data_IF_750051376025
#
_entry.id   IF_750051376025
#
_cell.length_a   1.000
_cell.length_b   1.000
_cell.length_c   1.000
_cell.angle_alpha   90.00
_cell.angle_beta   90.00
_cell.angle_gamma   90.00
#
_symmetry.space_group_name_H-M   'P 1'
#
loop_
_entity.id
_entity.type
_entity.pdbx_description
1 polymer ?
#
# COMPACT_ATOMS: atom_id res chain seq x y z
N UNK A 1 -14.48 -10.32 10.39
CA UNK A 1 -15.11 -11.11 9.88
C UNK A 1 -15.99 -12.41 10.85
N UNK A 2 -15.01 -13.52 11.00
CA UNK A 2 -15.38 -14.65 12.10
C UNK A 2 -16.13 -13.79 13.62
N UNK A 3 -15.14 -13.14 14.32
CA UNK A 3 -15.77 -12.51 15.66
C UNK A 3 -17.02 -11.42 15.55
N UNK A 4 -16.72 -10.80 14.65
CA UNK A 4 -17.67 -10.14 14.39
C UNK A 4 -19.39 -9.95 13.87
N UNK A 5 -19.01 -10.51 12.68
CA UNK A 5 -20.37 -11.32 11.96
C UNK A 5 -20.67 -12.63 12.61
N UNK A 6 -19.59 -13.27 12.53
CA UNK A 6 -19.82 -14.73 12.90
C UNK A 6 -20.24 -14.87 14.97
N UNK A 7 -19.58 -14.44 15.78
CA UNK A 7 -19.82 -14.85 16.93
C UNK A 7 -20.88 -13.19 17.19
N UNK A 8 -20.17 -12.28 17.24
CA UNK A 8 -21.46 -10.76 17.61
C UNK A 8 -22.42 -10.91 17.09
N UNK A 9 -22.46 -11.51 15.89
CA UNK A 9 -23.69 -10.73 14.92
C UNK A 9 -24.89 -11.94 15.18
N UNK A 10 -24.29 -13.69 15.11
CA UNK A 10 -24.86 -14.64 15.00
C UNK A 10 -24.68 -15.26 13.46
N UNK A 11 -24.21 -14.29 12.62
CA UNK A 11 -24.21 -14.58 11.34
C UNK A 11 -23.67 -15.98 10.64
N UNK A 12 -24.07 -17.39 10.70
CA UNK A 12 -23.35 -18.19 9.73
C UNK A 12 -22.76 -18.04 8.77
N UNK A 13 -23.24 -17.26 8.15
CA UNK A 13 -22.81 -16.89 6.15
C UNK A 13 -21.44 -16.10 6.39
N UNK A 14 -20.69 -15.66 7.65
CA UNK A 14 -19.54 -15.07 7.72
C UNK A 14 -18.14 -15.23 7.12
N UNK A 15 -18.48 -16.93 6.92
CA UNK A 15 -17.12 -17.40 6.17
C UNK A 15 -17.00 -17.01 4.24
N UNK A 16 -18.28 -16.84 3.79
CA UNK A 16 -18.20 -16.04 2.68
C UNK A 16 -17.74 -15.13 2.54
N UNK A 17 -17.84 -14.20 2.70
CA UNK A 17 -16.43 -13.12 2.67
C UNK A 17 -15.33 -12.75 3.19
N UNK A 18 -15.30 -14.15 4.23
CA UNK A 18 -13.62 -14.36 4.66
C UNK A 18 -13.28 -14.79 4.14
N UNK A 19 -13.32 -15.78 2.87
CA UNK A 19 -12.83 -16.70 1.60
C UNK A 19 -12.68 -15.87 0.76
N UNK A 20 -13.48 -14.90 0.52
CA UNK A 20 -13.04 -13.97 -0.58
C UNK A 20 -12.46 -13.11 -0.35
N UNK A 21 -12.10 -12.31 0.81
CA UNK A 21 -11.53 -11.40 1.55
C UNK A 21 -9.84 -11.99 1.35
N UNK A 22 -9.85 -13.23 1.99
CA UNK A 22 -8.51 -14.17 2.47
C UNK A 22 -7.89 -14.01 0.63
N UNK A 23 -8.76 -14.68 0.08
CA UNK A 23 -8.07 -15.31 -1.13
C UNK A 23 -8.15 -13.76 -1.95
N UNK A 24 -8.54 -13.05 -2.00
CA UNK A 24 -8.54 -12.20 -2.65
C UNK A 24 -7.30 -11.02 -1.99
N UNK A 25 -6.63 -10.97 -1.03
CA UNK A 25 -5.57 -10.38 -0.87
C UNK A 25 -4.61 -11.45 -0.65
N UNK A 26 -5.02 -12.90 -1.06
CA UNK A 26 -3.39 -13.74 -1.17
C UNK A 26 -3.24 -13.74 -3.29
N UNK A 27 -4.25 -12.97 -3.56
CA UNK A 27 -4.01 -13.32 -4.68
C UNK A 27 -3.04 -12.25 -5.04
N UNK A 28 -2.74 -10.97 -4.82
CA UNK A 28 -1.50 -10.44 -5.10
C UNK A 28 -0.24 -10.79 -4.58
N UNK A 29 -0.08 -12.03 -3.78
CA UNK A 29 0.73 -12.42 -3.82
C UNK A 29 1.24 -13.35 -5.67
N UNK A 30 0.23 -13.70 -6.00
CA UNK A 30 0.75 -14.01 -7.16
C UNK A 30 0.69 -12.98 -8.64
N UNK A 31 0.14 -11.98 -7.95
CA UNK A 31 0.27 -10.86 -9.06
C UNK A 31 0.92 -9.22 -8.61
N UNK A 32 2.02 -9.64 -8.08
CA UNK A 32 2.58 -8.41 -7.77
C UNK A 32 3.38 -7.98 -8.42
N UNK A 33 3.40 -6.32 -8.73
CA UNK A 33 4.18 -5.30 -9.44
C UNK A 33 5.50 -4.60 -8.43
N UNK A 34 5.53 -4.51 -7.26
CA UNK A 34 6.05 -4.16 -6.71
C UNK A 34 7.87 -4.49 -7.52
N UNK A 35 8.49 -5.61 -7.63
CA UNK A 35 9.29 -6.46 -8.15
C UNK A 35 9.78 -5.82 -9.44
N UNK A 36 8.74 -5.56 -10.10
CA UNK A 36 8.64 -4.75 -11.65
C UNK A 36 9.09 -3.39 -11.30
N UNK A 37 8.19 -2.58 -10.68
CA UNK A 37 8.52 -1.01 -10.15
C UNK A 37 9.80 -0.83 -9.76
N UNK A 38 10.42 -1.50 -9.16
CA UNK A 38 11.78 -1.56 -8.18
C UNK A 38 12.86 -1.77 -9.55
N UNK A 39 12.00 -3.02 -9.84
CA UNK A 39 13.70 -3.24 -11.41
C UNK A 39 13.78 -2.17 -12.55
N UNK A 40 11.99 -1.62 -12.57
CA UNK A 40 12.44 -0.38 -13.96
C UNK A 40 13.30 0.80 -13.07
N UNK A 41 13.12 1.20 -11.82
CA UNK A 41 13.75 1.90 -11.60
C UNK A 41 15.45 1.94 -11.38
N UNK A 42 15.60 0.81 -10.91
CA UNK A 42 16.85 0.47 -10.73
C UNK A 42 17.82 0.52 -11.81
N UNK A 43 17.19 -0.34 -13.01
CA UNK A 43 17.43 -0.28 -14.56
C UNK A 43 17.43 1.10 -14.83
N UNK A 44 16.82 2.09 -15.01
CA UNK A 44 16.74 3.34 -15.60
C UNK A 44 17.60 4.19 -15.19
N UNK A 45 18.25 3.59 -13.53
CA UNK A 45 18.94 4.64 -13.35
C UNK A 45 20.78 3.81 -13.07
N UNK A 46 20.34 2.71 -13.03
CA UNK A 46 22.15 2.52 -13.72
C UNK A 46 22.42 1.46 -14.73
N UNK A 47 21.41 1.49 -15.60
CA UNK A 47 21.59 1.54 -17.21
C UNK A 47 22.05 -0.24 -17.55
N UNK A 48 21.17 -0.93 -16.60
CA UNK A 48 21.21 -2.77 -16.44
C UNK A 48 20.16 -3.25 -16.85
N UNK A 49 20.17 -3.97 -17.46
CA UNK A 49 18.88 -4.81 -18.06
C UNK A 49 17.66 -4.95 -16.83
N UNK A 50 16.16 -4.77 -16.95
CA UNK A 50 15.27 -5.06 -15.57
C UNK A 50 15.64 -6.32 -15.38
N UNK A 51 15.93 -7.44 -15.92
CA UNK A 51 15.81 -8.46 -15.57
C UNK A 51 16.87 -9.01 -14.51
N UNK A 52 18.31 -8.23 -14.59
CA UNK A 52 19.54 -8.41 -13.39
C UNK A 52 18.89 -7.69 -11.98
N UNK A 53 18.54 -6.69 -12.42
CA UNK A 53 17.25 -5.51 -11.37
C UNK A 53 16.73 -6.49 -10.39
N UNK A 54 16.08 -7.23 -11.14
CA UNK A 54 14.80 -7.98 -10.88
C UNK A 54 15.69 -9.04 -9.84
N UNK A 55 16.59 -9.65 -10.26
CA UNK A 55 17.44 -10.82 -9.51
C UNK A 55 17.97 -9.77 -8.42
N UNK A 56 18.74 -9.07 -8.84
CA UNK A 56 19.46 -8.62 -7.32
C UNK A 56 18.23 -8.39 -6.37
N UNK A 57 16.71 -7.71 -6.22
CA UNK A 57 16.29 -7.22 -5.70
C UNK A 57 15.65 -8.75 -4.97
N UNK A 58 14.95 -9.78 -6.03
CA UNK A 58 14.83 -11.06 -5.22
C UNK A 58 15.45 -11.53 -3.85
N UNK A 59 17.07 -11.23 -4.58
CA UNK A 59 17.83 -11.80 -3.54
C UNK A 59 17.75 -11.32 -2.46
N UNK A 60 17.92 -9.94 -2.27
CA UNK A 60 17.56 -8.91 -1.34
C UNK A 60 16.38 -9.35 -0.39
N UNK A 61 15.48 -9.55 -1.04
CA UNK A 61 14.46 -9.80 -0.18
C UNK A 61 14.45 -11.36 0.48
N UNK A 62 15.10 -12.28 -0.09
CA UNK A 62 14.94 -13.71 0.61
C UNK A 62 15.84 -13.66 1.61
N UNK A 63 16.90 -12.38 1.52
CA UNK A 63 17.73 -12.55 2.62
C UNK A 63 17.12 -12.09 4.19
N UNK A 64 16.41 -10.95 3.62
CA UNK A 64 15.72 -10.11 4.86
C UNK A 64 14.50 -11.35 5.23
N UNK A 65 13.46 -12.01 4.57
CA UNK A 65 12.36 -12.74 4.70
C UNK A 65 13.42 -13.72 5.58
N UNK A 66 14.74 -14.14 5.61
CA UNK A 66 15.35 -15.58 6.53
C UNK A 66 15.15 -14.81 7.95
N UNK A 67 15.35 -13.87 8.30
CA UNK A 67 15.15 -13.41 9.74
C UNK A 67 13.35 -13.48 10.20
N UNK A 68 12.38 -13.37 9.07
CA UNK A 68 11.12 -13.57 9.47
C UNK A 68 10.43 -12.22 10.26
N UNK A 69 9.18 -12.40 10.30
CA UNK A 69 8.49 -10.90 11.17
C UNK A 69 9.12 -9.78 11.95
N UNK A 70 9.49 -10.41 12.69
CA UNK A 70 10.19 -9.48 13.71
C UNK A 70 11.57 -9.06 13.24
N UNK A 71 12.56 -9.47 12.39
CA UNK A 71 13.37 -9.04 11.95
C UNK A 71 13.24 -7.83 11.01
N UNK A 72 11.71 -8.06 9.82
CA UNK A 72 11.36 -7.29 9.57
C UNK A 72 10.65 -5.69 9.57
N UNK A 73 9.96 -6.32 10.57
CA UNK A 73 9.43 -5.58 11.85
C UNK A 73 10.41 -4.19 11.98
N UNK A 74 11.63 -4.75 12.68
CA UNK A 74 13.26 -4.18 13.34
C UNK A 74 13.97 -2.95 12.35
N UNK A 75 14.04 -4.05 10.66
CA UNK A 75 14.44 -2.85 9.89
C UNK A 75 13.74 -2.00 9.32
N UNK A 76 12.56 -2.48 8.68
CA UNK A 76 11.26 -0.90 8.65
C UNK A 76 11.16 -0.28 9.31
N UNK A 77 11.54 -0.26 10.81
CA UNK A 77 11.25 1.04 11.90
C UNK A 77 12.50 2.12 11.84
N UNK A 78 13.69 1.55 11.24
CA UNK A 78 15.01 1.93 11.02
C UNK A 78 15.03 2.66 9.65
N UNK A 79 14.44 2.05 8.49
CA UNK A 79 14.59 2.45 7.10
C UNK A 79 13.39 3.15 7.07
N UNK A 80 12.24 3.05 7.58
CA UNK A 80 11.15 3.99 6.58
C UNK A 80 11.67 5.07 7.00
N UNK A 81 11.63 5.81 8.14
CA UNK A 81 11.71 7.39 8.72
C UNK A 81 13.21 7.52 8.01
N UNK A 82 14.42 7.37 7.22
CA UNK A 82 15.10 7.75 6.75
C UNK A 82 15.34 8.43 5.17
N UNK A 83 14.61 6.99 4.66
CA UNK A 83 13.91 6.88 3.35
C UNK A 83 12.30 7.96 2.84
N UNK A 84 11.72 7.96 3.81
CA UNK A 84 10.94 9.35 3.88
C UNK A 84 10.93 10.98 3.67
N UNK A 85 12.36 10.85 4.97
CA UNK A 85 12.72 12.07 4.81
C UNK A 85 13.50 12.38 3.66
N UNK A 86 14.56 11.84 3.21
CA UNK A 86 15.28 12.08 2.57
C UNK A 86 14.50 11.91 1.24
N UNK A 87 13.41 11.28 0.44
CA UNK A 87 12.76 11.32 -0.43
C UNK A 87 11.70 12.49 -0.67
N UNK A 88 10.90 13.27 0.85
CA UNK A 88 10.27 14.45 0.71
C UNK A 88 11.12 15.22 0.97
N UNK A 89 12.47 15.28 1.72
CA UNK A 89 13.04 16.52 1.77
C UNK A 89 13.71 16.57 0.04
N UNK A 90 14.07 16.16 -0.89
CA UNK A 90 14.19 16.25 -2.05
C UNK A 90 13.26 16.31 -2.78
N UNK A 91 12.16 16.01 -2.84
CA UNK A 91 10.66 16.45 -3.37
C UNK A 91 10.52 18.21 -2.81
N UNK A 92 10.55 18.28 -1.74
CA UNK A 92 10.14 20.24 -1.16
C UNK A 92 11.46 21.02 -2.16
N UNK A 93 12.62 19.66 -1.72
CA UNK A 93 14.00 20.79 -2.22
C UNK A 93 13.44 21.76 -3.86
N UNK A 94 13.23 20.45 -4.70
CA UNK A 94 12.49 20.91 -6.24
C UNK A 94 11.76 22.09 -6.21
N UNK A 95 10.56 21.87 -5.39
CA UNK A 95 9.34 22.60 -5.30
C UNK A 95 9.63 23.56 -5.08
N UNK A 96 10.82 24.04 -4.06
CA UNK A 96 11.00 25.54 -3.73
C UNK A 96 11.79 26.03 -4.38
N UNK A 97 12.69 25.09 -5.12
CA UNK A 97 13.42 26.04 -6.40
C UNK A 97 12.65 26.45 -7.22
N UNK A 98 11.65 25.37 -7.69
CA UNK A 98 10.81 26.19 -8.60
C UNK A 98 9.33 26.93 -7.53
N UNK A 99 9.46 27.29 -7.33
CA UNK A 99 7.94 27.85 -6.55
C UNK A 99 7.01 28.61 -7.08
N UNK A 100 7.89 29.60 -8.35
CA UNK A 100 7.01 30.15 -9.01
C UNK A 100 6.05 29.24 -10.00
N UNK A 101 6.57 28.16 -10.43
CA UNK A 101 5.48 27.01 -10.83
C UNK A 101 4.25 26.03 -10.39
N UNK A 102 4.88 26.70 -9.07
CA UNK A 102 3.89 25.90 -8.13
C UNK A 102 2.02 26.14 -8.20
N UNK A 103 1.92 27.54 -8.27
CA UNK A 103 0.61 27.87 -8.42
C UNK A 103 0.07 27.11 -9.82
N UNK A 104 0.58 27.08 -10.77
CA UNK A 104 0.10 26.78 -12.39
C UNK A 104 0.20 25.15 -12.24
N UNK A 105 0.95 24.40 -11.46
CA UNK A 105 1.24 23.00 -11.40
C UNK A 105 -0.17 22.82 -10.30
N UNK A 106 -0.63 23.22 -9.31
CA UNK A 106 -2.07 23.43 -8.56
C UNK A 106 -3.33 22.95 -9.52
N UNK A 107 -3.27 24.85 -10.33
CA UNK A 107 -4.18 24.88 -11.48
C UNK A 107 -4.30 23.52 -11.91
N UNK A 108 -2.99 23.26 -13.20
CA UNK A 108 -3.14 22.27 -14.10
C UNK A 108 -3.67 20.80 -13.48
N UNK A 109 -3.53 20.47 -12.22
CA UNK A 109 -4.10 18.91 -11.46
C UNK A 109 -5.54 19.27 -11.13
N UNK A 110 -5.96 20.25 -11.36
CA UNK A 110 -7.80 20.84 -10.79
C UNK A 110 -8.13 20.91 -12.25
N UNK A 111 -7.71 21.61 -13.16
CA UNK A 111 -8.18 21.50 -14.51
C UNK A 111 -8.32 20.09 -15.37
N UNK A 112 -7.23 19.20 -15.07
CA UNK A 112 -7.24 18.03 -15.86
C UNK A 112 -7.80 16.88 -14.94
N UNK A 113 -8.49 17.52 -13.42
CA UNK A 113 -9.18 16.20 -13.57
C UNK A 113 -10.92 16.79 -13.29
N UNK A 114 -11.15 18.31 -13.77
CA UNK A 114 -12.84 19.12 -13.63
C UNK A 114 -12.65 19.19 -14.63
N UNK A 115 -12.07 19.31 -15.70
CA UNK A 115 -12.15 19.95 -17.40
C UNK A 115 -11.97 18.77 -18.36
N UNK A 116 -12.71 17.88 -18.78
CA UNK A 116 -12.64 17.24 -19.70
C UNK A 116 -13.00 18.04 -20.98
N UNK A 117 -11.51 18.04 -21.72
CA UNK A 117 -11.31 19.16 -22.49
C UNK A 117 -12.68 19.41 -23.50
N UNK A 118 -13.23 20.21 -23.56
CA UNK A 118 -14.80 21.11 -24.17
C UNK A 118 -15.02 20.57 -25.60
N UNK A 119 -15.76 19.55 -25.60
CA UNK A 119 -16.56 19.43 -26.88
C UNK A 119 -17.75 18.55 -26.43
N UNK A 120 -19.09 18.75 -25.81
CA UNK A 120 -20.32 18.23 -25.81
C UNK A 120 -20.27 16.74 -25.10
N UNK A 121 -20.90 16.74 -23.93
CA UNK A 121 -21.76 15.57 -22.97
C UNK A 121 -21.01 14.11 -22.68
N UNK A 122 -20.53 13.63 -23.99
CA UNK A 122 -20.23 12.06 -24.02
C UNK A 122 -18.43 12.31 -23.75
N UNK A 123 -17.73 12.93 -23.98
CA UNK A 123 -15.89 12.79 -24.62
C UNK A 123 -15.62 13.33 -22.96
N UNK A 124 -16.38 14.39 -22.67
CA UNK A 124 -16.41 15.60 -21.13
C UNK A 124 -16.16 14.30 -20.23
N UNK A 125 -17.14 13.18 -20.06
CA UNK A 125 -17.60 12.53 -19.26
C UNK A 125 -16.54 11.32 -19.28
N UNK A 126 -16.21 10.55 -20.35
CA UNK A 126 -15.32 9.47 -21.23
C UNK A 126 -13.91 10.30 -20.27
N UNK A 127 -13.55 11.13 -20.69
CA UNK A 127 -11.96 11.77 -19.82
C UNK A 127 -12.16 11.66 -18.55
N UNK A 128 -13.45 12.24 -17.80
CA UNK A 128 -13.21 12.46 -16.31
C UNK A 128 -13.57 11.52 -15.53
N UNK A 129 -14.61 10.11 -16.24
CA UNK A 129 -14.18 9.07 -15.48
C UNK A 129 -12.96 8.20 -15.52
N UNK A 130 -12.18 8.11 -16.56
CA UNK A 130 -10.69 7.71 -16.77
C UNK A 130 -9.73 8.62 -16.05
N UNK A 131 -10.04 9.73 -15.31
CA UNK A 131 -8.94 10.34 -14.62
C UNK A 131 -9.46 9.71 -13.09
N UNK A 132 -10.43 9.97 -13.21
CA UNK A 132 -11.20 9.24 -11.54
C UNK A 132 -11.20 7.69 -11.25
N UNK A 133 -10.86 7.02 -12.44
CA UNK A 133 -11.02 5.45 -12.73
C UNK A 133 -9.49 5.01 -12.04
N UNK A 134 -8.42 5.63 -12.51
CA UNK A 134 -7.00 5.82 -12.90
C UNK A 134 -6.46 6.50 -11.33
N UNK A 135 -6.94 7.48 -11.12
CA UNK A 135 -6.71 8.08 -9.66
C UNK A 135 -7.28 7.15 -8.56
N UNK A 136 -8.49 6.86 -8.59
CA UNK A 136 -8.78 6.01 -7.60
C UNK A 136 -7.95 4.72 -7.59
N UNK A 137 -7.55 3.85 -8.37
CA UNK A 137 -6.92 3.04 -8.79
C UNK A 137 -5.76 3.24 -7.98
N UNK A 138 -5.22 4.08 -8.78
CA UNK A 138 -3.46 4.20 -7.98
C UNK A 138 -3.38 4.85 -6.15
N UNK A 139 -4.67 5.59 -5.79
CA UNK A 139 -4.76 5.97 -4.63
C UNK A 139 -5.01 4.64 -3.68
N UNK A 140 -5.49 3.79 -3.68
CA UNK A 140 -5.87 2.36 -3.25
C UNK A 140 -5.15 1.80 -3.13
N UNK A 141 -3.93 1.58 -4.21
CA UNK A 141 -3.24 0.83 -4.43
C UNK A 141 -1.57 1.51 -3.75
N UNK A 142 -1.99 2.53 -3.35
CA UNK A 142 -0.49 3.49 -2.80
C UNK A 142 -1.00 3.59 -0.87
N UNK A 143 -2.16 3.85 -0.51
CA UNK A 143 -2.30 4.11 0.73
C UNK A 143 -3.02 2.39 1.58
N UNK A 144 -3.54 1.74 0.71
CA UNK A 144 -4.44 0.56 0.92
C UNK A 144 -5.65 0.77 1.34
N UNK A 145 -6.02 2.03 1.59
CA UNK A 145 -7.24 2.43 2.10
C UNK A 145 -8.31 1.43 1.14
N UNK A 146 -10.15 1.06 2.52
CA UNK A 146 -10.64 0.10 2.21
C UNK A 146 -9.90 -1.10 1.74
N UNK A 147 -8.78 -1.90 1.58
CA UNK A 147 -8.62 -2.80 0.75
C UNK A 147 -8.25 -4.00 2.23
N UNK A 148 -7.83 -3.24 3.50
CA UNK A 148 -8.06 -4.07 4.98
C UNK A 148 -6.73 -4.90 5.33
N UNK A 149 -5.75 -4.88 4.36
CA UNK A 149 -4.81 -5.27 4.77
C UNK A 149 -3.82 -4.73 5.86
N UNK A 150 -3.50 -3.73 6.21
CA UNK A 150 -3.03 -2.82 6.99
C UNK A 150 -3.70 -3.56 8.14
N UNK A 151 -4.54 -3.10 8.79
CA UNK A 151 -5.27 -3.54 10.31
C UNK A 151 -4.55 -5.37 10.89
N UNK A 152 -4.22 -6.11 9.94
CA UNK A 152 -3.90 -7.22 10.60
C UNK A 152 -2.22 -7.22 10.94
N UNK A 153 -1.33 -6.03 10.26
CA UNK A 153 -0.11 -5.52 11.23
C UNK A 153 -0.30 -4.50 12.50
N UNK A 154 -1.72 -3.46 12.43
CA UNK A 154 -2.28 -3.18 13.47
C UNK A 154 -2.80 -3.78 14.82
N UNK A 155 -3.15 -5.27 14.72
CA UNK A 155 -3.51 -5.95 15.35
C UNK A 155 -2.33 -6.30 16.42
N UNK A 156 -1.65 -6.70 15.62
CA UNK A 156 -0.06 -6.95 16.34
C UNK A 156 0.88 -5.76 17.50
N UNK A 157 0.50 -4.21 17.36
CA UNK A 157 0.80 -3.62 17.90
C UNK A 157 0.18 -3.82 19.63
N UNK A 158 0.61 -3.60 20.32
CA UNK A 158 1.05 -3.25 21.60
C UNK A 158 -0.19 -1.63 22.25
N UNK A 159 -1.51 -1.80 22.17
CA UNK A 159 -2.54 -0.43 22.47
C UNK A 159 -3.28 -0.86 23.48
N UNK A 160 -3.27 -0.23 24.09
CA UNK A 160 -4.52 0.18 25.36
C UNK A 160 -5.92 0.38 24.90
N UNK A 161 -6.15 0.74 23.61
CA UNK A 161 -7.58 1.45 22.70
C UNK A 161 -6.96 0.76 21.09
N UNK A 162 -8.55 0.00 20.96
CA UNK A 162 -8.24 -0.50 19.17
C UNK A 162 -8.52 1.17 18.73
N UNK A 163 -8.83 2.11 18.70
CA UNK A 163 -9.06 3.20 18.30
C UNK A 163 -8.17 4.17 18.31
N UNK A 164 -7.50 4.11 19.30
CA UNK A 164 -5.49 4.74 18.94
C UNK A 164 -5.32 4.29 18.02
N UNK A 165 -5.19 2.74 18.15
CA UNK A 165 -4.13 2.27 17.28
C UNK A 165 -4.95 2.12 15.81
N UNK A 166 -6.07 2.73 15.25
CA UNK A 166 -6.93 3.13 14.32
C UNK A 166 -6.61 4.24 13.41
N UNK A 167 -6.05 4.88 14.55
CA UNK A 167 -5.75 6.75 14.30
C UNK A 167 -4.52 6.68 13.79
N UNK A 168 -3.34 5.93 14.19
CA UNK A 168 -2.05 5.36 13.06
C UNK A 168 -2.71 5.11 12.07
N UNK A 169 -3.28 4.07 11.91
CA UNK A 169 -3.70 3.61 10.42
C UNK A 169 -4.22 4.88 9.54
N UNK A 170 -5.16 5.97 10.32
CA UNK A 170 -5.38 7.01 9.38
C UNK A 170 -4.09 8.13 8.78
N UNK A 171 -3.35 7.96 10.29
CA UNK A 171 -2.07 9.13 10.24
C UNK A 171 -1.37 8.71 8.89
N UNK A 172 -1.65 7.09 8.88
CA UNK A 172 -0.34 6.40 7.57
C UNK A 172 -0.51 6.69 6.36
N UNK A 173 -2.16 6.99 6.14
CA UNK A 173 -2.84 7.24 4.64
C UNK A 173 -2.41 8.51 4.33
N UNK A 174 -2.34 9.83 5.41
CA UNK A 174 -2.20 10.96 5.28
C UNK A 174 -1.04 11.14 4.74
N UNK A 175 0.10 10.40 5.47
CA UNK A 175 1.70 10.74 5.16
C UNK A 175 1.54 10.09 3.54
N UNK A 176 1.23 8.92 3.28
CA UNK A 176 1.33 7.91 1.90
C UNK A 176 0.72 9.36 0.78
N UNK A 177 -0.53 9.73 1.00
CA UNK A 177 -0.90 10.10 0.15
C UNK A 177 -0.59 11.78 0.19
N UNK A 178 -1.07 12.34 1.31
CA UNK A 178 -1.52 13.78 1.03
C UNK A 178 -0.05 14.45 1.11
N UNK A 179 0.98 13.38 1.90
CA UNK A 179 2.46 14.14 1.47
C UNK A 179 3.26 13.93 0.89
N UNK A 180 3.47 12.22 0.53
CA UNK A 180 4.24 11.85 -0.55
C UNK A 180 4.11 11.73 -2.05
N UNK A 181 2.76 10.97 -1.89
CA UNK A 181 2.46 11.24 -3.13
C UNK A 181 1.77 12.48 -4.25
N UNK A 182 1.79 13.32 -3.07
CA UNK A 182 1.24 14.73 -3.59
C UNK A 182 2.60 15.22 -4.15
N UNK A 183 3.82 15.33 -3.05
CA UNK A 183 4.63 15.76 -3.24
C UNK A 183 5.50 15.73 -4.86
N UNK A 184 5.39 14.28 -5.09
CA UNK A 184 5.79 13.15 -6.12
C UNK A 184 4.96 13.84 -7.34
N UNK A 185 4.12 14.02 -7.18
CA UNK A 185 3.16 14.17 -8.47
C UNK A 185 2.96 15.66 -8.95
N UNK A 186 3.49 17.03 -7.94
CA UNK A 186 3.81 18.04 -7.86
C UNK A 186 5.26 18.31 -8.60
N UNK A 187 6.71 17.44 -8.00
CA UNK A 187 7.80 17.29 -8.86
C UNK A 187 7.45 16.97 -10.08
N UNK A 188 7.00 16.22 -10.37
CA UNK A 188 6.53 15.46 -11.89
C UNK A 188 5.91 16.89 -12.84
N UNK A 189 4.98 17.55 -12.19
CA UNK A 189 4.12 18.71 -13.11
C UNK A 189 5.04 19.94 -13.33
N UNK A 190 5.41 20.29 -12.19
CA UNK A 190 6.64 21.63 -11.71
C UNK A 190 8.19 21.10 -13.09
N UNK A 191 8.62 20.26 -13.31
CA UNK A 191 9.81 19.84 -13.96
C UNK A 191 9.18 19.67 -15.18
N UNK A 192 7.50 19.65 -16.19
CA UNK A 192 7.25 19.14 -16.91
C UNK A 192 7.55 17.87 -17.49
N UNK A 193 7.87 16.78 -17.17
CA UNK A 193 8.66 15.76 -17.71
C UNK A 193 7.53 14.90 -18.19
N UNK A 194 6.29 15.13 -17.40
CA UNK A 194 4.99 14.37 -17.48
C UNK A 194 4.52 14.46 -19.14
N UNK A 195 5.01 15.30 -20.18
CA UNK A 195 4.62 15.57 -21.52
C UNK A 195 5.91 14.60 -22.80
N UNK A 196 7.01 14.08 -21.94
CA UNK A 196 8.03 13.27 -22.38
C UNK A 196 7.68 11.96 -22.63
N UNK A 197 6.38 11.29 -22.60
CA UNK A 197 6.12 9.77 -23.35
C UNK A 197 6.84 8.93 -21.97
N UNK A 198 7.49 9.38 -20.89
CA UNK A 198 8.21 8.88 -19.85
C UNK A 198 7.09 8.07 -18.92
N UNK A 199 6.89 7.03 -18.30
CA UNK A 199 6.06 5.97 -17.59
C UNK A 199 6.26 5.94 -16.44
N UNK A 200 5.64 5.45 -15.30
CA UNK A 200 5.90 4.29 -14.29
C UNK A 200 7.17 5.54 -13.55
N UNK A 201 7.94 4.06 -12.61
CA UNK A 201 9.43 4.24 -11.70
C UNK A 201 10.30 5.62 -12.91
N UNK A 202 10.37 5.51 -13.81
CA UNK A 202 11.25 6.20 -14.78
C UNK A 202 10.90 7.96 -14.78
N UNK A 203 9.76 7.44 -15.24
CA UNK A 203 9.01 9.06 -15.21
C UNK A 203 9.33 9.81 -13.83
N UNK A 204 9.18 9.03 -12.53
CA UNK A 204 9.72 9.97 -11.59
C UNK A 204 10.83 10.23 -11.23
N UNK A 205 11.70 9.20 -11.51
CA UNK A 205 13.19 9.40 -11.99
C UNK A 205 13.65 10.20 -12.74
N UNK A 206 13.09 10.64 -14.07
CA UNK A 206 13.14 12.04 -14.69
C UNK A 206 12.79 13.06 -14.27
N UNK A 207 12.11 13.20 -13.84
CA UNK A 207 11.52 14.50 -12.73
C UNK A 207 12.42 15.27 -11.92
N UNK A 208 12.89 14.24 -11.05
CA UNK A 208 13.76 14.32 -10.05
C UNK A 208 15.39 14.66 -10.80
N UNK A 209 15.66 13.98 -11.78
CA UNK A 209 17.37 14.51 -12.44
C UNK A 209 16.92 15.58 -13.08
N UNK A 210 15.69 16.37 -13.65
CA UNK A 210 15.51 17.29 -14.10
C UNK A 210 15.36 18.59 -12.96
N UNK A 211 15.08 18.02 -11.60
CA UNK A 211 15.03 19.32 -11.01
C UNK A 211 16.10 19.41 -9.83
N UNK A 212 17.07 17.80 -9.54
CA UNK A 212 18.37 18.30 -9.40
C UNK A 212 19.51 17.78 -9.90
N UNK A 213 19.55 17.61 -11.17
CA UNK A 213 20.54 16.79 -12.06
C UNK A 213 21.09 15.36 -11.82
N UNK A 214 21.66 14.81 -12.85
CA UNK A 214 22.00 13.49 -12.44
C UNK A 214 22.46 12.33 -11.37
N UNK A 215 23.18 13.34 -10.43
CA UNK A 215 23.36 12.61 -8.80
C UNK A 215 22.01 12.45 -8.67
N UNK A 216 20.75 13.04 -8.56
CA UNK A 216 19.18 12.62 -8.72
C UNK A 216 18.80 11.28 -8.70
N UNK A 217 18.92 10.57 -10.30
CA UNK A 217 18.47 9.61 -10.38
C UNK A 217 19.16 8.30 -9.29
N UNK A 218 19.97 8.25 -9.06
CA UNK A 218 20.91 7.12 -8.20
C UNK A 218 20.19 6.59 -6.88
N UNK A 219 19.72 8.48 -6.57
CA UNK A 219 19.44 8.42 -5.29
C UNK A 219 18.38 7.99 -5.28
N UNK A 220 17.68 8.35 -6.00
CA UNK A 220 15.90 8.43 -5.77
C UNK A 220 15.75 6.68 -6.20
N UNK A 221 16.47 6.11 -7.15
CA UNK A 221 16.68 4.83 -7.76
C UNK A 221 17.02 3.67 -5.90
N UNK A 222 17.51 4.31 -5.51
CA UNK A 222 17.94 3.66 -4.04
C UNK A 222 16.77 4.16 -3.02
N UNK A 223 16.08 4.97 -3.11
CA UNK A 223 14.73 5.07 -2.36
C UNK A 223 13.81 4.47 -2.23
N UNK A 224 13.39 4.49 -3.82
CA UNK A 224 12.03 3.17 -4.75
C UNK A 224 12.78 2.24 -3.97
N UNK A 225 14.16 1.75 -4.32
CA UNK A 225 14.46 0.12 -3.68
C UNK A 225 14.25 0.17 -2.48
N UNK A 226 14.62 0.98 -1.77
CA UNK A 226 14.14 0.77 -0.24
C UNK A 226 12.96 0.87 0.02
N UNK A 227 12.34 1.37 -0.72
CA UNK A 227 10.24 1.60 -0.42
C UNK A 227 9.52 0.20 -0.57
N UNK A 228 10.26 -0.20 -2.15
CA UNK A 228 9.87 -1.64 -2.40
C UNK A 228 10.11 -3.03 -1.70
N UNK A 229 11.58 -2.93 -0.84
CA UNK A 229 11.84 -3.72 0.04
C UNK A 229 11.08 -3.65 1.51
N UNK A 230 10.51 -2.45 1.65
CA UNK A 230 9.92 -2.41 2.94
C UNK A 230 8.34 -2.71 2.53
N UNK A 231 7.89 -2.44 1.30
CA UNK A 231 6.37 -2.53 0.57
C UNK A 231 6.84 -4.44 0.93
N UNK A 232 7.36 -5.18 0.28
CA UNK A 232 7.35 -6.44 0.18
C UNK A 232 7.73 -7.18 1.74
N UNK A 233 8.54 -6.42 2.68
CA UNK A 233 8.28 -7.08 3.67
C UNK A 233 6.97 -6.83 4.44
N UNK A 234 6.43 -5.61 4.23
CA UNK A 234 5.29 -5.83 5.12
C UNK A 234 4.08 -6.84 4.29
N UNK A 235 3.55 -6.85 2.75
CA UNK A 235 3.27 -7.84 2.11
C UNK A 235 3.74 -9.19 2.73
N UNK A 236 4.87 -9.44 2.80
CA UNK A 236 5.37 -10.81 3.43
C UNK A 236 4.30 -11.20 5.00
N UNK A 237 4.70 -10.58 5.54
CA UNK A 237 3.90 -10.64 6.95
C UNK A 237 2.34 -10.48 7.03
N UNK A 238 1.86 -9.68 5.97
CA UNK A 238 0.31 -9.67 5.93
C UNK A 238 -0.34 -11.66 5.49
N UNK A 239 0.64 -12.32 4.42
CA UNK A 239 0.48 -13.18 3.97
C UNK A 239 0.40 -14.62 4.64
N UNK A 240 1.83 -14.02 5.79
CA UNK A 240 2.16 -15.01 6.65
C UNK A 240 0.88 -15.04 7.72
N UNK A 241 0.12 -14.14 8.16
CA UNK A 241 -1.06 -13.68 9.26
C UNK A 241 -1.92 -14.55 8.95
N UNK A 242 -2.67 -14.36 7.29
CA UNK A 242 -3.42 -14.95 6.66
C UNK A 242 -3.02 -16.17 6.51
N UNK A 243 -1.64 -16.81 6.13
CA UNK A 243 -1.96 -18.74 6.61
C UNK A 243 -1.59 -19.15 7.61
N UNK A 244 -1.21 -18.37 8.77
CA UNK A 244 -0.83 -18.68 10.08
C UNK A 244 -2.84 -18.71 10.97
N UNK A 245 -3.43 -18.15 10.30
CA UNK A 245 -5.09 -18.00 10.68
C UNK A 245 -5.71 -18.98 10.05
N UNK A 246 -5.29 -19.15 8.41
CA UNK A 246 -6.35 -21.01 7.89
C UNK A 246 -5.69 -22.19 8.65
N UNK A 247 -4.67 -22.23 9.54
CA UNK A 247 -3.49 -23.12 9.72
C UNK A 247 -3.71 -23.16 11.53
N UNK A 248 -4.86 -22.80 11.94
CA UNK A 248 -4.75 -22.67 13.36
C UNK A 248 -5.10 -24.08 14.19
N UNK A 249 -5.76 -24.86 13.34
CA UNK A 249 -6.57 -26.20 13.59
C UNK A 249 -5.13 -27.58 13.18
N UNK A 250 -4.01 -26.99 12.91
CA UNK A 250 -3.07 -28.40 12.16
C UNK A 250 -1.83 -27.66 12.55
N UNK A 251 -1.10 -27.53 13.55
CA UNK A 251 0.37 -27.13 13.51
C UNK A 251 1.86 -27.93 12.62
N UNK A 252 1.79 -29.54 12.68
CA UNK A 252 2.55 -29.75 11.64
C UNK A 252 2.14 -29.27 10.58
N UNK A 253 0.66 -29.44 10.10
CA UNK A 253 0.55 -28.57 8.50
C UNK A 253 0.99 -26.94 8.57
N UNK A 254 0.39 -25.94 9.04
CA UNK A 254 1.48 -24.85 9.68
C UNK A 254 2.31 -24.68 9.22
N UNK A 255 3.58 -25.35 10.13
CA UNK A 255 4.78 -25.66 10.04
C UNK A 255 5.78 -25.73 8.56
N UNK A 256 5.17 -26.32 7.73
CA UNK A 256 5.56 -26.85 6.04
C UNK A 256 4.94 -25.87 5.46
N UNK A 257 3.83 -24.93 5.30
CA UNK A 257 3.40 -24.04 4.64
C UNK A 257 4.50 -23.43 4.74
N UNK A 258 4.12 -22.74 6.04
CA UNK A 258 5.27 -21.22 6.36
C UNK A 258 6.72 -21.40 5.56
N UNK A 259 7.34 -22.68 5.84
CA UNK A 259 8.80 -22.79 5.64
C UNK A 259 8.19 -22.86 3.79
N UNK A 260 7.45 -23.72 3.55
CA UNK A 260 7.38 -23.68 1.84
C UNK A 260 7.21 -21.92 0.99
N UNK A 261 5.97 -21.37 2.22
CA UNK A 261 5.85 -19.91 1.64
C UNK A 261 7.03 -18.80 1.88
N UNK A 262 7.82 -19.38 2.97
CA UNK A 262 9.10 -18.23 3.34
C UNK A 262 9.92 -18.59 1.62
N UNK A 263 9.71 -19.32 1.27
CA UNK A 263 11.30 -20.05 0.34
C UNK A 263 10.29 -19.02 -1.57
N UNK A 264 8.89 -19.52 -1.69
CA UNK A 264 8.14 -19.28 -2.59
C UNK A 264 7.97 -17.82 -3.09
N UNK A 265 7.93 -17.07 -1.65
CA UNK A 265 7.50 -15.88 -1.45
C UNK A 265 7.98 -14.69 -2.77
N UNK A 266 9.57 -14.59 -2.89
CA UNK A 266 9.97 -13.50 -4.11
C UNK A 266 9.74 -13.91 -5.07
N UNK A 267 9.32 -15.45 -5.39
CA UNK A 267 9.17 -16.12 -6.91
C UNK A 267 8.40 -15.90 -7.68
N UNK A 268 6.82 -15.41 -7.46
CA UNK A 268 5.95 -14.76 -8.15
C UNK A 268 6.50 -13.25 -8.73
N UNK A 269 6.76 -12.58 -8.03
CA UNK A 269 7.02 -10.99 -8.63
C UNK A 269 8.06 -11.34 -9.42
N UNK A 270 9.18 -11.94 -9.37
CA UNK A 270 10.57 -12.27 -10.51
C UNK A 270 9.70 -13.09 -11.75
N UNK A 271 8.50 -13.54 -12.04
CA UNK A 271 8.29 -14.36 -12.28
C UNK A 271 7.51 -12.77 -13.52
N UNK A 272 6.50 -12.59 -12.75
CA UNK A 272 5.49 -11.13 -13.66
C UNK A 272 6.88 -10.44 -14.47
N UNK A 273 7.87 -9.92 -13.84
CA UNK A 273 9.39 -9.59 -14.17
C UNK A 273 9.52 -10.27 -15.93
N UNK A 274 9.62 -12.10 -15.67
CA UNK A 274 10.32 -12.17 -16.78
C UNK A 274 9.35 -12.06 -18.01
N UNK A 275 7.74 -12.34 -17.61
CA UNK A 275 6.93 -12.12 -18.51
C UNK A 275 6.67 -11.02 -19.15
N UNK A 276 6.58 -10.01 -18.10
CA UNK A 276 6.56 -8.47 -18.50
C UNK A 276 7.49 -7.63 -19.74
N UNK A 277 8.82 -9.05 -19.29
CA UNK A 277 10.40 -8.32 -20.36
C UNK A 277 10.04 -9.41 -21.50
N UNK A 278 9.93 -10.61 -21.21
CA UNK A 278 9.83 -11.53 -22.41
C UNK A 278 8.68 -11.25 -23.84
N UNK A 279 7.37 -10.94 -22.83
CA UNK A 279 6.20 -10.92 -23.86
C UNK A 279 6.40 -9.32 -24.35
N UNK A 280 7.02 -8.19 -23.72
CA UNK A 280 7.06 -6.95 -24.13
C UNK A 280 5.82 -6.32 -23.61
N UNK A 281 5.49 -6.75 -22.23
CA UNK A 281 3.94 -6.47 -22.06
C UNK A 281 4.12 -4.45 -21.35
N UNK A 282 3.62 -3.71 -21.96
CA UNK A 282 3.31 -2.48 -21.65
C UNK A 282 3.21 -2.65 -20.00
N UNK A 283 4.01 -1.23 -19.62
CA UNK A 283 3.43 -1.53 -18.02
C UNK A 283 2.04 -1.01 -17.45
N UNK A 284 1.10 -0.56 -18.61
CA UNK A 284 -0.33 -0.41 -18.10
C UNK A 284 -0.88 -1.37 -17.84
N UNK A 285 -0.37 -2.37 -18.95
CA UNK A 285 -0.69 -4.19 -18.97
C UNK A 285 -0.58 -4.70 -17.51
N UNK A 286 0.52 -4.38 -16.98
CA UNK A 286 1.31 -5.20 -15.86
C UNK A 286 0.52 -4.38 -14.69
N UNK A 287 -0.24 -3.36 -14.56
CA UNK A 287 -0.81 -2.86 -13.47
C UNK A 287 -2.42 -3.05 -13.46
N UNK A 288 -2.52 -3.07 -14.62
CA UNK A 288 -4.27 -3.71 -14.77
C UNK A 288 -4.15 -5.08 -14.05
N UNK A 289 -3.25 -5.93 -14.35
CA UNK A 289 -3.45 -7.52 -13.63
C UNK A 289 -3.50 -6.98 -11.78
N UNK A 290 -2.87 -6.34 -11.61
CA UNK A 290 -2.83 -5.66 -10.05
C UNK A 290 -4.37 -5.17 -9.20
N UNK A 291 -4.30 -4.23 -10.24
CA UNK A 291 -5.99 -3.59 -10.12
C UNK A 291 -7.28 -4.67 -9.71
N UNK A 292 -7.11 -5.67 -10.22
CA UNK A 292 -7.83 -6.92 -9.98
C UNK A 292 -7.79 -7.93 -8.71
N UNK A 293 -6.51 -7.49 -8.57
CA UNK A 293 -6.23 -8.19 -6.95
C UNK A 293 -6.70 -7.40 -5.91
N UNK A 294 -6.72 -5.67 -6.27
CA UNK A 294 -7.08 -4.76 -5.00
C UNK A 294 -8.60 -4.84 -4.97
N UNK A 295 -9.10 -5.12 -6.03
CA UNK A 295 -10.50 -4.36 -6.04
C UNK A 295 -11.86 -5.28 -5.53
N UNK A 296 -11.71 -6.85 -5.76
CA UNK A 296 -12.13 -7.79 -4.29
C UNK A 296 -12.26 -7.89 -3.39
N UNK A 297 -10.94 -7.74 -2.43
CA UNK A 297 -11.23 -7.81 -1.30
C UNK A 297 -11.17 -6.23 -0.99
N UNK A 298 -11.17 -5.42 -0.94
CA UNK A 298 -11.29 -3.87 -0.62
C UNK A 298 -13.14 -3.99 -0.72
N UNK A 299 -14.11 -4.16 -2.24
CA UNK A 299 -15.02 -4.08 -1.57
C UNK A 299 -16.23 -5.04 -0.87
N UNK A 300 -15.20 -6.50 -0.50
CA UNK A 300 -16.11 -7.17 0.49
C UNK A 300 -15.47 -6.54 1.81
N UNK A 301 -14.31 -5.71 2.38
CA UNK A 301 -13.65 -5.27 3.34
C UNK A 301 -14.61 -4.35 3.45
N UNK A 302 -14.95 -3.23 2.92
CA UNK A 302 -16.04 -1.78 3.05
C UNK A 302 -17.48 -2.49 3.14
N UNK A 303 -17.94 -3.46 2.59
CA UNK A 303 -19.52 -3.63 2.79
C UNK A 303 -19.44 -4.48 4.51
N UNK A 304 -18.39 -5.27 4.69
CA UNK A 304 -18.11 -5.56 6.12
C UNK A 304 -17.92 -4.80 7.04
N UNK A 305 -17.22 -3.95 6.98
CA UNK A 305 -16.93 -2.09 8.05
C UNK A 305 -18.18 -1.72 8.05
N UNK A 306 -18.75 -1.47 6.98
CA UNK A 306 -19.63 -0.56 6.46
C UNK A 306 -20.95 -1.76 7.70
N UNK A 307 -21.49 -3.09 7.09
CA UNK A 307 -21.92 -3.91 8.36
C UNK A 307 -21.92 -3.90 10.08
N UNK A 308 -20.61 -3.59 9.81
CA UNK A 308 -19.41 -3.76 11.71
C UNK A 308 -19.74 -2.21 11.79
N UNK A 309 -20.34 -0.98 11.69
CA UNK A 309 -20.06 0.31 11.62
C UNK A 309 -20.99 0.47 13.30
N UNK A 310 -21.68 -0.39 13.52
CA UNK A 310 -22.69 -0.06 15.03
C UNK A 310 -21.78 -0.20 16.24
N UNK A 311 -20.61 -1.41 15.75
CA UNK A 311 -19.79 -1.96 16.69
C UNK A 311 -18.38 -0.92 16.56
N UNK A 312 -18.00 -0.41 15.33
CA UNK A 312 -17.16 1.07 15.17
C UNK A 312 -17.49 2.08 16.21
N UNK A 313 -19.00 2.18 15.95
CA UNK A 313 -19.01 3.48 16.67
C UNK A 313 -19.44 3.61 18.21
N UNK A 314 -19.85 1.84 19.07
CA UNK A 314 -19.22 1.84 20.58
C UNK A 314 -18.05 2.10 21.06
N UNK A 315 -17.12 1.54 20.20
CA UNK A 315 -15.93 1.56 20.56
C UNK A 315 -15.25 2.90 20.55
N UNK A 316 -15.90 3.64 19.75
CA UNK A 316 -15.31 5.49 19.11
C UNK A 316 -16.11 5.91 20.36
N UNK A 317 -17.16 6.07 20.52
CA UNK A 317 -17.17 6.44 21.93
C UNK A 317 -16.96 6.19 23.09
N UNK A 318 -16.55 5.03 23.59
CA UNK A 318 -15.71 4.35 24.54
C UNK A 318 -14.40 4.94 24.59
N UNK A 319 -13.75 5.30 23.70
CA UNK A 319 -12.44 5.74 23.27
C UNK A 319 -12.81 7.12 23.68
N UNK A 320 -13.75 8.25 23.43
CA UNK A 320 -13.77 9.66 23.51
C UNK A 320 -13.86 9.65 25.13
N UNK A 321 -14.73 9.06 25.72
CA UNK A 321 -15.14 9.26 27.23
C UNK A 321 -14.17 8.49 28.43
N UNK A 322 -12.74 7.59 27.59
CA UNK A 322 -11.77 7.24 28.48
C UNK A 322 -10.44 8.34 28.61
N UNK A 323 -10.39 8.89 27.00
CA UNK A 323 -9.50 9.75 26.68
C UNK A 323 -9.44 11.06 26.12
N UNK A 324 -10.64 11.41 25.92
CA UNK A 324 -11.00 12.91 25.51
C UNK A 324 -12.06 13.17 26.78
N UNK A 325 -12.62 13.04 26.75
CA UNK A 325 -13.70 13.63 28.10
C UNK A 325 -13.38 13.43 29.36
N UNK A 326 -12.37 11.99 29.74
CA UNK A 326 -11.82 11.88 30.83
C UNK A 326 -13.34 11.90 31.95
N UNK A 327 -14.05 10.97 31.22
CA UNK A 327 -15.16 10.49 32.33
C UNK A 327 -14.57 9.38 33.13
N UNK A 328 -15.27 9.41 34.92
CA UNK A 328 -15.12 8.37 35.74
C UNK A 328 -15.86 6.86 35.27
N UNK A 329 -14.35 6.26 34.73
CA UNK A 329 -15.02 4.83 33.93
C UNK A 329 -15.24 3.81 35.84
N UNK A 330 -14.95 4.50 36.66
CA UNK A 330 -15.85 2.87 37.71
C UNK A 330 -17.30 2.97 37.26
N UNK A 331 -17.91 3.95 36.87
CA UNK A 331 -19.51 4.27 36.66
C UNK A 331 -20.27 3.25 35.37
N UNK A 332 -18.97 2.91 34.07
CA UNK A 332 -19.36 2.28 33.17
C UNK A 332 -19.04 0.97 33.17
N UNK A 333 -20.05 0.43 33.07
CA UNK A 333 -20.18 -1.44 33.47
C UNK A 333 -20.19 -2.01 31.76
N UNK A 334 -20.37 -1.21 30.62
CA UNK A 334 -20.33 -2.31 29.57
C UNK A 334 -18.62 -2.90 29.25
N UNK A 335 -18.78 -4.61 29.33
CA UNK A 335 -16.99 -4.78 28.50
C UNK A 335 -17.06 -4.60 27.29
N UNK A 336 -16.65 -3.33 26.77
CA UNK A 336 -16.18 -3.38 25.44
C UNK A 336 -15.27 -4.22 24.95
N UNK A 337 -13.94 -4.67 25.49
CA UNK A 337 -12.85 -5.77 25.38
C UNK A 337 -13.65 -7.51 25.38
N UNK A 338 -13.57 -8.02 24.27
CA UNK A 338 -13.05 -9.01 24.34
C UNK A 338 -12.19 -9.11 25.20
N UNK A 339 -11.99 -8.73 26.64
CA UNK A 339 -11.23 -9.28 27.56
C UNK A 339 -11.17 -10.79 27.76
N UNK A 340 -9.90 -11.28 27.63
CA UNK A 340 -9.75 -13.03 28.02
C UNK A 340 -10.66 -14.03 27.33
N UNK A 341 -10.82 -14.23 26.06
CA UNK A 341 -10.39 -15.61 25.62
C UNK A 341 -8.73 -15.95 26.32
N UNK A 342 -8.79 -16.41 27.64
CA UNK A 342 -7.99 -17.57 28.28
C UNK A 342 -8.30 -18.20 27.24
N UNK A 343 -6.66 -19.41 26.26
CA UNK A 343 -6.47 -19.80 25.36
C UNK A 343 -4.85 -19.57 24.93
#
# INVERSE_FOLDING_TARGET
MEKGLGKEKGYKWWIIPAVIFGGGIFSTFFITVQNYTVSEAVSAAFGIKIIYASIVYIVINYILILGGIKSLGKLAGKIVPFMCIFYVGAAFYIILVNIGNLPEAIVSVLQGAFTGTAAVGGFAGAAFNQVMRVGMARSVFSNEVGWGSSPMIHSSAQTDHPVKQGLWGAFEVFVDTMIVCTLTALVIIITGVWQGGATGATLTLSAFETGMGAASKIFIACGIFLFGVTTSSGWYAYYEIILRHLMKSSPKLKAGILKFYRIFYPIPGFIMVVMATTIGMPGGTVWLFADFTTAIPTFVNIAVVLALSGTFLRLFHDYKRRYILKEDMSQIKDPLFFSEEKA
#
